data_IF_032447048536
#
_entry.id   IF_032447048536
#
_cell.length_a   1.000
_cell.length_b   1.000
_cell.length_c   1.000
_cell.angle_alpha   90.00
_cell.angle_beta   90.00
_cell.angle_gamma   90.00
#
_symmetry.space_group_name_H-M   'P 1'
#
loop_
_entity.id
_entity.type
_entity.pdbx_description
1 polymer ?
#
# COMPACT_ATOMS: atom_id res chain seq x y z
N UNK A 1 -5.79 -28.97 14.16
CA UNK A 1 -4.08 -28.37 13.45
C UNK A 1 -4.76 -28.70 11.98
N UNK A 2 -4.39 -27.23 11.06
CA UNK A 2 -4.85 -27.09 10.09
C UNK A 2 -3.73 -27.39 9.30
N UNK A 3 -3.39 -28.78 8.78
CA UNK A 3 -1.74 -29.00 7.82
C UNK A 3 -1.84 -27.77 6.82
N UNK A 4 -0.51 -27.29 6.26
CA UNK A 4 -0.12 -26.92 5.51
C UNK A 4 0.11 -28.17 4.86
N UNK A 5 -0.56 -28.00 3.30
CA UNK A 5 -0.13 -29.04 2.82
C UNK A 5 1.56 -28.42 1.94
N UNK A 6 2.53 -29.21 2.37
CA UNK A 6 4.23 -29.25 1.63
C UNK A 6 3.98 -29.19 0.05
N UNK A 7 4.29 -27.72 -0.23
CA UNK A 7 4.29 -27.72 -1.68
C UNK A 7 6.23 -28.18 -1.89
N UNK A 8 5.91 -29.82 -2.82
CA UNK A 8 7.39 -30.63 -2.25
C UNK A 8 7.87 -29.31 -3.45
N UNK A 9 9.20 -29.00 -2.96
CA UNK A 9 10.23 -28.36 -3.81
C UNK A 9 9.59 -28.08 -5.19
N UNK A 10 9.35 -27.14 -5.96
CA UNK A 10 8.66 -27.19 -7.18
C UNK A 10 7.29 -27.70 -7.47
N UNK A 11 6.29 -27.57 -6.69
CA UNK A 11 5.09 -27.21 -6.81
C UNK A 11 4.55 -25.68 -6.69
N UNK A 12 3.39 -25.52 -7.72
CA UNK A 12 3.12 -24.25 -7.68
C UNK A 12 1.96 -23.95 -6.66
N UNK A 13 2.19 -22.58 -5.79
CA UNK A 13 1.63 -22.33 -4.57
C UNK A 13 0.03 -21.83 -4.85
N UNK A 14 -0.76 -22.39 -4.26
CA UNK A 14 -2.46 -22.20 -5.07
C UNK A 14 -2.96 -21.43 -3.45
N UNK A 15 -3.12 -22.15 -2.69
CA UNK A 15 -3.73 -21.51 -1.30
C UNK A 15 -3.34 -21.81 -0.35
N UNK A 16 -3.44 -21.71 0.90
CA UNK A 16 -2.97 -21.77 2.40
C UNK A 16 -3.92 -20.21 3.11
N UNK A 17 -4.24 -21.78 3.99
CA UNK A 17 -5.31 -20.56 5.54
C UNK A 17 -3.90 -19.75 5.91
N UNK A 18 -4.56 -18.49 6.49
CA UNK A 18 -3.69 -17.44 7.25
C UNK A 18 -4.50 -17.34 8.84
N UNK A 19 -4.20 -17.10 9.56
CA UNK A 19 -4.43 -16.49 10.98
C UNK A 19 -4.61 -15.16 10.77
N UNK A 20 -5.78 -14.53 11.82
CA UNK A 20 -5.93 -13.33 12.03
C UNK A 20 -4.47 -12.82 12.84
N UNK A 21 -4.36 -11.33 12.05
CA UNK A 21 -3.05 -10.67 12.55
C UNK A 21 -1.83 -11.32 12.00
N UNK A 22 -1.98 -12.31 11.31
CA UNK A 22 -0.54 -13.24 10.40
C UNK A 22 0.19 -11.86 9.71
N UNK A 23 1.13 -11.75 9.56
CA UNK A 23 1.69 -10.81 8.67
C UNK A 23 2.18 -11.63 7.28
N UNK A 24 1.97 -11.17 6.08
CA UNK A 24 2.02 -11.54 4.70
C UNK A 24 3.36 -11.00 4.08
N UNK A 25 4.15 -11.75 3.37
CA UNK A 25 5.13 -10.30 2.62
C UNK A 25 5.37 -11.00 1.30
N UNK A 26 4.59 -10.25 0.53
CA UNK A 26 4.50 -10.19 -1.02
C UNK A 26 5.69 -9.62 -1.77
N UNK A 27 6.53 -10.78 -2.89
CA UNK A 27 7.90 -10.35 -2.95
C UNK A 27 7.55 -10.57 -4.92
N UNK A 28 7.93 -9.74 -5.62
CA UNK A 28 7.63 -9.87 -7.19
C UNK A 28 8.87 -8.54 -7.47
N UNK A 29 9.01 -9.20 -8.41
CA UNK A 29 9.92 -8.34 -9.80
C UNK A 29 9.00 -7.68 -10.63
N UNK A 30 7.92 -8.70 -10.65
CA UNK A 30 6.94 -7.67 -11.63
C UNK A 30 5.63 -6.91 -10.87
N UNK A 31 4.61 -6.78 -11.47
CA UNK A 31 3.57 -5.93 -10.62
C UNK A 31 2.82 -7.13 -9.93
N UNK A 32 1.76 -6.27 -8.94
CA UNK A 32 0.91 -7.68 -8.73
C UNK A 32 -0.53 -6.64 -8.49
N UNK A 33 -1.51 -7.54 -8.17
CA UNK A 33 -3.03 -7.05 -7.92
C UNK A 33 -3.01 -7.68 -6.58
N UNK A 34 -3.60 -7.03 -5.59
CA UNK A 34 -4.00 -7.88 -4.16
C UNK A 34 -5.61 -7.28 -3.97
N UNK A 35 -6.37 -8.53 -3.82
CA UNK A 35 -8.19 -7.94 -3.47
C UNK A 35 -7.71 -8.57 -2.06
N UNK A 36 -8.95 -7.95 -0.91
CA UNK A 36 -9.57 -8.32 0.04
C UNK A 36 -10.07 -9.64 0.09
N UNK A 37 -10.54 -10.60 0.49
CA UNK A 37 -11.24 -11.31 0.83
C UNK A 37 -11.56 -11.97 1.78
N UNK A 38 -13.14 -12.43 2.64
CA UNK A 38 -13.37 -13.22 3.64
C UNK A 38 -13.21 -14.36 3.59
N UNK A 39 -12.74 -14.97 2.95
CA UNK A 39 -11.90 -16.35 2.88
C UNK A 39 -11.03 -15.95 3.97
N UNK A 40 -10.49 -17.55 4.63
CA UNK A 40 -9.60 -17.25 5.77
C UNK A 40 -8.12 -17.61 5.16
N UNK A 41 -7.67 -17.43 4.03
CA UNK A 41 -6.75 -17.93 3.10
C UNK A 41 -6.24 -17.26 2.18
N UNK A 42 -5.09 -16.82 1.79
CA UNK A 42 -4.14 -16.55 0.84
C UNK A 42 -4.16 -17.34 -0.55
N UNK A 43 -5.05 -17.09 -1.26
CA UNK A 43 -4.85 -17.61 -3.06
C UNK A 43 -4.65 -17.01 -4.16
N UNK A 44 -3.77 -17.40 -4.97
CA UNK A 44 -2.62 -17.12 -6.23
C UNK A 44 -3.49 -17.57 -7.30
N UNK A 45 -3.48 -16.65 -8.18
CA UNK A 45 -4.73 -17.05 -9.67
C UNK A 45 -3.69 -18.34 -10.26
N UNK A 46 -4.42 -19.57 -10.69
CA UNK A 46 -4.03 -20.75 -11.55
C UNK A 46 -2.91 -20.59 -12.42
N UNK A 47 -2.72 -19.49 -12.75
CA UNK A 47 -1.60 -18.96 -13.86
C UNK A 47 -0.13 -18.91 -13.27
N UNK A 48 -0.21 -18.42 -12.12
CA UNK A 48 1.13 -17.46 -11.40
C UNK A 48 1.71 -18.60 -11.07
N UNK A 49 2.97 -18.94 -10.98
CA UNK A 49 4.17 -19.12 -10.60
C UNK A 49 4.31 -18.38 -9.36
N UNK A 50 4.33 -19.34 -7.92
CA UNK A 50 4.35 -18.96 -6.93
C UNK A 50 5.22 -19.54 -6.30
N UNK A 51 6.07 -19.68 -5.11
CA UNK A 51 6.34 -19.72 -4.05
C UNK A 51 6.41 -19.96 -2.59
N UNK A 52 5.41 -20.49 -1.86
CA UNK A 52 5.37 -20.35 -0.18
C UNK A 52 6.52 -20.64 0.54
N UNK A 53 6.62 -19.43 1.51
CA UNK A 53 7.36 -20.12 2.50
C UNK A 53 6.88 -19.50 3.88
N UNK A 54 7.17 -19.92 5.19
CA UNK A 54 7.03 -19.20 6.04
C UNK A 54 6.86 -20.29 7.25
N UNK A 55 7.01 -20.29 8.45
CA UNK A 55 6.82 -21.03 9.88
C UNK A 55 5.97 -19.71 10.40
N UNK A 56 4.97 -20.32 11.37
CA UNK A 56 3.91 -19.69 12.76
C UNK A 56 3.20 -18.66 12.25
N UNK A 57 3.67 -16.48 12.09
CA UNK A 57 2.78 -15.47 12.37
C UNK A 57 3.32 -15.09 10.94
N UNK A 58 4.68 -15.60 10.18
CA UNK A 58 4.72 -14.63 9.11
C UNK A 58 5.30 -15.69 8.07
N UNK A 59 4.17 -15.31 7.03
CA UNK A 59 4.64 -16.00 5.64
C UNK A 59 5.38 -15.02 4.36
N UNK A 60 5.57 -15.23 3.36
CA UNK A 60 6.44 -14.86 2.36
C UNK A 60 5.80 -15.98 1.34
N UNK A 61 5.51 -15.09 0.16
CA UNK A 61 4.69 -15.19 -1.12
C UNK A 61 5.78 -14.90 -2.37
N UNK A 62 6.71 -15.65 -2.33
CA UNK A 62 7.75 -15.03 -3.79
C UNK A 62 6.85 -15.50 -5.01
N UNK A 63 6.55 -14.29 -5.68
CA UNK A 63 6.48 -14.56 -7.21
C UNK A 63 7.80 -14.20 -7.95
N UNK A 64 8.27 -15.63 -8.53
CA UNK A 64 9.96 -15.63 -9.06
C UNK A 64 8.94 -14.61 -10.57
N UNK A 65 10.24 -14.31 -11.21
CA UNK A 65 10.47 -13.74 -12.47
C UNK A 65 11.85 -14.02 -12.81
N UNK A 66 11.71 -15.03 -13.91
CA UNK A 66 12.74 -15.30 -14.86
C UNK A 66 12.85 -15.36 -16.40
N UNK A 67 13.11 -14.68 -17.07
CA UNK A 67 12.82 -14.44 -18.60
C UNK A 67 13.27 -16.03 -19.58
N UNK A 68 14.14 -16.42 -18.79
CA UNK A 68 14.28 -17.94 -19.08
C UNK A 68 13.44 -19.19 -18.79
N UNK A 69 12.62 -19.55 -17.60
CA UNK A 69 11.74 -20.28 -16.97
C UNK A 69 10.35 -19.97 -17.88
N UNK A 70 9.80 -20.17 -18.58
CA UNK A 70 8.42 -20.85 -19.09
C UNK A 70 7.65 -20.32 -18.18
N UNK A 71 7.45 -20.49 -16.94
CA UNK A 71 6.36 -20.56 -15.85
C UNK A 71 6.76 -18.99 -15.02
N UNK A 72 7.94 -18.45 -15.05
CA UNK A 72 7.81 -17.16 -14.26
C UNK A 72 7.95 -15.80 -15.37
N UNK A 73 7.99 -16.54 -16.45
CA UNK A 73 8.35 -15.71 -17.74
C UNK A 73 7.12 -14.42 -17.42
N UNK A 74 5.34 -14.99 -17.09
CA UNK A 74 4.34 -14.48 -16.94
C UNK A 74 4.52 -13.48 -15.88
N UNK A 75 5.12 -13.60 -14.61
CA UNK A 75 5.18 -12.48 -13.78
C UNK A 75 6.33 -11.49 -13.63
N UNK A 76 7.03 -11.49 -15.09
CA UNK A 76 7.97 -10.73 -14.88
C UNK A 76 7.36 -9.53 -15.76
N UNK A 77 6.14 -9.07 -16.26
CA UNK A 77 5.44 -8.32 -17.32
C UNK A 77 3.74 -8.30 -16.46
N UNK A 78 3.98 -9.57 -16.07
CA UNK A 78 2.10 -9.46 -15.39
C UNK A 78 1.87 -8.28 -13.88
N UNK A 79 0.42 -8.64 -13.86
CA UNK A 79 0.16 -8.12 -12.40
C UNK A 79 -0.95 -9.53 -12.07
N UNK A 80 -0.09 -10.50 -11.40
CA UNK A 80 -1.24 -11.60 -11.05
C UNK A 80 -1.77 -11.47 -9.80
N UNK A 81 -2.72 -12.04 -9.56
CA UNK A 81 -4.35 -12.18 -8.82
C UNK A 81 -4.06 -12.52 -7.55
N UNK A 82 -3.68 -12.02 -5.90
CA UNK A 82 -3.91 -12.19 -5.01
C UNK A 82 -4.55 -12.21 -3.81
N UNK A 83 -5.27 -13.23 -3.86
CA UNK A 83 -6.31 -12.66 -2.49
C UNK A 83 -6.04 -12.96 -1.44
N UNK A 84 -6.14 -12.26 -0.55
CA UNK A 84 -5.68 -12.13 1.08
C UNK A 84 -6.89 -12.20 1.90
N UNK A 85 -6.97 -12.66 3.35
CA UNK A 85 -7.84 -12.54 3.93
C UNK A 85 -8.09 -11.14 4.77
N UNK A 86 -9.23 -10.96 5.79
CA UNK A 86 -9.09 -9.92 6.51
C UNK A 86 -8.45 -9.93 8.09
N UNK A 87 -7.40 -8.86 8.38
CA UNK A 87 -6.75 -8.84 9.13
C UNK A 87 -5.50 -9.61 9.42
N UNK A 88 -5.11 -9.22 7.78
CA UNK A 88 -3.17 -9.66 8.03
C UNK A 88 -2.78 -7.98 8.25
N UNK A 89 -1.36 -7.97 8.23
CA UNK A 89 -0.69 -7.41 7.97
C UNK A 89 0.21 -7.91 6.53
N UNK A 90 -0.26 -6.74 5.66
CA UNK A 90 0.32 -6.72 4.29
C UNK A 90 1.82 -6.05 3.69
N UNK A 91 2.70 -6.67 3.46
CA UNK A 91 3.83 -6.56 3.02
C UNK A 91 4.38 -6.59 1.84
N UNK A 92 3.76 -5.72 0.59
CA UNK A 92 4.52 -6.11 -1.01
C UNK A 92 5.85 -5.05 -1.12
N UNK A 93 6.42 -6.23 -2.24
CA UNK A 93 7.55 -5.45 -2.11
C UNK A 93 7.59 -5.74 -3.86
N UNK A 94 7.67 -4.36 -4.96
CA UNK A 94 7.91 -4.88 -6.19
C UNK A 94 9.15 -3.83 -6.92
N UNK A 95 9.58 -4.50 -7.81
CA UNK A 95 10.65 -3.29 -8.42
C UNK A 95 9.94 -2.91 -9.94
N UNK A 96 9.60 -3.63 -10.77
CA UNK A 96 9.60 -2.92 -11.90
C UNK A 96 8.22 -2.72 -12.78
N UNK A 97 7.07 -2.99 -12.09
CA UNK A 97 5.74 -2.78 -12.25
C UNK A 97 5.28 -2.08 -10.85
N UNK A 98 3.30 -1.82 -11.16
CA UNK A 98 2.40 -1.58 -10.06
C UNK A 98 1.76 -2.34 -9.09
N UNK A 99 1.69 -1.67 -7.78
CA UNK A 99 0.85 -2.75 -7.09
C UNK A 99 -0.46 -2.14 -6.87
N UNK A 100 -1.25 -2.94 -7.10
CA UNK A 100 -2.01 -2.91 -6.83
C UNK A 100 -3.04 -3.03 -5.96
N UNK A 101 -4.12 -2.57 -4.92
CA UNK A 101 -4.24 -3.30 -3.81
C UNK A 101 -5.68 -3.10 -3.68
N UNK A 102 -6.88 -3.63 -3.67
CA UNK A 102 -8.30 -3.45 -3.08
C UNK A 102 -8.78 -4.36 -1.93
N UNK A 103 -9.31 -3.44 -1.20
CA UNK A 103 -10.64 -3.95 -0.03
C UNK A 103 -9.78 -4.69 1.17
N UNK A 104 -8.17 -4.40 1.21
CA UNK A 104 -8.04 -5.60 2.17
C UNK A 104 -8.16 -4.56 3.55
N UNK A 105 -8.34 -5.28 4.49
CA UNK A 105 -8.53 -4.90 5.88
C UNK A 105 -7.33 -5.06 6.47
N UNK A 106 -6.50 -4.46 6.74
CA UNK A 106 -5.25 -4.34 7.77
C UNK A 106 -4.07 -3.35 7.73
N UNK A 107 -3.21 -3.63 7.93
CA UNK A 107 -1.73 -2.85 7.90
C UNK A 107 -1.25 -2.90 6.36
N UNK A 108 -1.05 -1.74 5.90
CA UNK A 108 -0.30 -1.82 4.71
C UNK A 108 1.16 -1.58 4.21
N UNK A 109 2.03 -2.21 3.89
CA UNK A 109 3.41 -1.52 3.94
C UNK A 109 3.75 -1.93 2.07
N UNK A 110 3.37 -0.55 1.21
CA UNK A 110 3.77 -1.31 -0.32
C UNK A 110 4.83 -0.69 -1.00
N UNK A 111 5.59 -0.82 -1.33
CA UNK A 111 6.74 -0.56 -1.87
C UNK A 111 6.87 -0.71 -3.30
N UNK A 112 7.42 -0.42 -4.49
CA UNK A 112 7.67 -0.45 -5.69
C UNK A 112 8.53 0.52 -6.50
N UNK A 113 9.74 0.15 -7.34
CA UNK A 113 10.53 0.90 -7.82
C UNK A 113 9.90 1.83 -9.36
N UNK A 114 9.57 1.07 -10.19
CA UNK A 114 9.41 1.59 -11.12
C UNK A 114 7.55 0.75 -11.48
N UNK A 115 6.89 2.50 -11.11
CA UNK A 115 5.19 1.56 -11.08
C UNK A 115 4.32 2.49 -9.99
N UNK A 116 2.91 2.49 -10.25
CA UNK A 116 2.14 2.99 -9.37
C UNK A 116 1.68 2.28 -8.35
N UNK A 117 1.83 2.94 -6.89
CA UNK A 117 1.24 2.47 -5.71
C UNK A 117 -0.57 2.59 -6.07
N UNK A 118 -1.63 1.81 -6.35
CA UNK A 118 -2.81 2.25 -6.15
C UNK A 118 -3.26 1.25 -4.80
N UNK A 119 -4.05 1.80 -4.37
CA UNK A 119 -4.80 1.50 -3.06
C UNK A 119 -5.91 1.96 -2.93
N UNK A 120 -7.37 1.17 -3.15
CA UNK A 120 -8.89 1.30 -3.22
C UNK A 120 -9.84 0.61 -1.67
N UNK A 121 -10.28 1.26 -1.12
CA UNK A 121 -11.28 1.12 -0.33
C UNK A 121 -10.85 -0.09 0.67
N UNK A 122 -9.68 0.25 1.26
CA UNK A 122 -8.53 -0.30 2.22
C UNK A 122 -8.07 0.44 3.33
N UNK A 123 -7.33 -0.52 4.16
CA UNK A 123 -6.93 0.10 5.81
C UNK A 123 -8.00 0.07 6.67
N UNK A 124 -7.75 -0.03 7.95
CA UNK A 124 -8.29 0.32 8.75
C UNK A 124 -8.52 1.52 9.60
N UNK A 125 -9.54 1.89 10.66
CA UNK A 125 -9.40 2.85 11.63
C UNK A 125 -8.17 2.97 12.19
N UNK A 126 -7.60 1.72 12.66
CA UNK A 126 -6.61 1.79 13.54
C UNK A 126 -5.12 1.54 13.21
N UNK A 127 -4.82 1.12 11.90
CA UNK A 127 -3.62 0.48 11.33
C UNK A 127 -2.73 1.94 10.71
N UNK A 128 -1.76 1.34 10.44
CA UNK A 128 -0.61 2.49 9.87
C UNK A 128 -0.63 2.25 8.67
N UNK A 129 -0.59 2.67 7.61
CA UNK A 129 -0.38 2.89 5.84
C UNK A 129 0.73 3.56 5.78
N UNK A 130 1.82 2.52 4.83
CA UNK A 130 3.12 2.81 4.22
C UNK A 130 2.92 2.55 2.92
N UNK A 131 2.80 3.29 2.09
CA UNK A 131 2.73 3.42 0.63
C UNK A 131 4.25 4.27 -0.17
N UNK A 132 4.83 3.60 -0.82
CA UNK A 132 6.49 4.07 -1.96
C UNK A 132 6.51 3.53 -3.01
N UNK A 133 6.90 4.62 -3.95
CA UNK A 133 7.66 4.33 -5.45
C UNK A 133 8.30 5.49 -5.34
N UNK A 134 9.32 4.95 -6.40
CA UNK A 134 10.55 5.86 -6.75
C UNK A 134 9.95 6.38 -8.21
N UNK A 135 9.37 5.77 -9.16
CA UNK A 135 9.07 6.27 -10.42
C UNK A 135 7.44 5.82 -10.85
N UNK A 136 6.58 6.79 -10.37
CA UNK A 136 5.29 6.27 -10.38
C UNK A 136 4.42 7.19 -9.11
N UNK A 137 3.58 7.09 -9.49
CA UNK A 137 2.49 7.64 -8.27
C UNK A 137 1.93 7.25 -7.37
N UNK A 138 1.67 7.71 -6.16
CA UNK A 138 0.78 6.91 -5.29
C UNK A 138 -0.65 7.36 -5.00
N UNK A 139 -1.29 5.96 -5.44
CA UNK A 139 -2.91 7.07 -5.45
C UNK A 139 -3.86 5.71 -4.33
N UNK A 140 -4.29 6.78 -3.51
CA UNK A 140 -5.10 5.93 -2.92
C UNK A 140 -6.29 6.69 -2.38
N UNK A 141 -7.29 5.57 -2.86
CA UNK A 141 -8.89 6.03 -2.31
C UNK A 141 -9.93 5.19 -1.62
N UNK A 142 -10.82 5.70 -0.90
CA UNK A 142 -11.37 5.16 0.24
C UNK A 142 -10.29 4.62 1.25
N UNK A 143 -9.35 5.24 1.67
CA UNK A 143 -8.49 4.44 2.49
C UNK A 143 -8.40 5.52 4.28
N UNK A 144 -8.47 4.16 4.76
CA UNK A 144 -8.72 4.41 6.32
C UNK A 144 -7.44 3.89 7.28
N UNK A 145 -7.34 4.49 8.15
CA UNK A 145 -5.70 4.58 8.80
C UNK A 145 -6.06 5.78 9.98
N UNK A 146 -5.25 5.40 10.84
CA UNK A 146 -4.83 5.81 11.84
C UNK A 146 -3.66 6.79 11.21
N UNK A 147 -2.81 6.08 11.01
CA UNK A 147 -1.53 6.59 10.47
C UNK A 147 -0.95 6.76 8.66
N UNK A 148 -0.85 7.48 8.31
CA UNK A 148 -0.70 7.51 6.69
C UNK A 148 0.88 7.78 6.28
N UNK A 149 2.01 7.22 5.59
CA UNK A 149 3.30 7.73 4.80
C UNK A 149 3.19 7.49 3.66
N UNK A 150 3.11 8.64 2.59
CA UNK A 150 3.01 8.18 1.27
C UNK A 150 4.78 9.00 0.57
N UNK A 151 5.10 7.90 0.16
CA UNK A 151 6.79 8.61 -0.40
C UNK A 151 6.90 8.36 -2.03
N UNK A 152 6.78 9.43 -2.99
CA UNK A 152 7.33 9.40 -4.44
C UNK A 152 8.43 9.93 -4.94
N UNK A 153 9.24 9.68 -5.68
CA UNK A 153 10.29 10.29 -6.40
C UNK A 153 10.19 10.93 -7.07
N UNK A 154 9.55 10.31 -8.00
CA UNK A 154 8.81 11.68 -9.44
C UNK A 154 7.63 10.25 -9.54
N UNK A 155 6.34 11.15 -9.54
CA UNK A 155 5.38 11.34 -9.66
C UNK A 155 4.25 11.74 -8.84
N UNK A 156 3.30 11.79 -8.28
CA UNK A 156 2.37 12.34 -7.60
C UNK A 156 1.92 11.73 -6.81
N UNK A 157 1.60 12.12 -5.46
CA UNK A 157 0.56 11.88 -3.63
C UNK A 157 -0.79 12.09 -3.81
N UNK A 158 -1.68 11.04 -4.38
CA UNK A 158 -3.03 11.31 -3.78
C UNK A 158 -3.51 10.77 -2.93
N UNK A 159 -4.07 11.24 -2.10
CA UNK A 159 -4.81 10.59 -1.20
C UNK A 159 -6.20 10.90 -0.43
N UNK A 160 -6.90 10.47 -1.04
CA UNK A 160 -7.75 10.06 -0.24
C UNK A 160 -8.76 9.67 0.47
N UNK A 161 -8.70 10.08 2.05
CA UNK A 161 -9.03 9.47 3.47
C UNK A 161 -10.44 9.00 3.75
N UNK A 162 -10.99 8.08 3.60
CA UNK A 162 -11.96 7.82 4.80
C UNK A 162 -12.31 8.25 6.45
N UNK A 163 -11.24 7.80 6.95
CA UNK A 163 -10.70 8.36 8.18
C UNK A 163 -10.28 9.41 8.44
N UNK A 164 -9.89 9.94 9.76
CA UNK A 164 -8.79 11.34 9.74
C UNK A 164 -7.82 10.59 10.58
N UNK A 165 -6.81 10.57 10.01
CA UNK A 165 -5.45 10.18 10.60
C UNK A 165 -4.93 10.84 12.16
N UNK A 166 -4.20 10.35 12.71
CA UNK A 166 -3.33 11.16 13.88
C UNK A 166 -2.08 12.04 13.34
N UNK A 167 -1.33 11.07 12.17
CA UNK A 167 -0.46 11.67 11.33
C UNK A 167 -0.87 11.27 9.84
N UNK A 168 -0.36 12.45 8.96
CA UNK A 168 -0.43 11.85 7.61
C UNK A 168 0.68 12.59 7.12
N UNK A 169 1.95 11.95 6.52
CA UNK A 169 3.08 12.20 5.57
C UNK A 169 2.91 12.05 4.48
N UNK A 170 2.82 13.18 3.38
CA UNK A 170 2.89 13.15 1.52
C UNK A 170 3.95 13.64 1.28
N UNK A 171 5.05 12.77 0.61
CA UNK A 171 6.03 13.25 0.25
C UNK A 171 6.19 12.76 -1.09
N UNK A 172 6.85 14.14 -2.23
CA UNK A 172 7.19 13.97 -3.58
C UNK A 172 8.23 14.66 -3.25
N UNK A 173 9.36 14.06 -4.55
CA UNK A 173 10.70 15.14 -4.68
C UNK A 173 9.64 16.04 -6.22
N UNK A 174 9.51 15.00 -7.28
CA UNK A 174 9.08 15.64 -8.14
C UNK A 174 7.58 15.42 -8.72
N UNK A 175 6.47 16.05 -8.47
CA UNK A 175 4.90 15.70 -8.34
C UNK A 175 4.54 16.61 -7.23
N UNK A 176 3.18 16.37 -7.48
CA UNK A 176 2.56 17.33 -6.54
C UNK A 176 2.03 16.07 -5.50
N UNK A 177 1.24 16.64 -4.20
CA UNK A 177 0.86 16.05 -3.23
C UNK A 177 -0.35 16.52 -2.81
N UNK A 178 -1.42 15.78 -2.63
CA UNK A 178 -2.60 16.40 -2.89
C UNK A 178 -3.29 15.30 -1.45
N UNK A 179 -3.62 15.95 -0.82
CA UNK A 179 -5.25 15.28 0.44
C UNK A 179 -6.23 15.58 0.60
N UNK A 180 -7.29 14.55 0.49
CA UNK A 180 -8.50 14.71 0.63
C UNK A 180 -8.51 14.22 2.20
N UNK A 181 -9.14 15.02 2.84
CA UNK A 181 -9.88 14.61 4.26
C UNK A 181 -11.10 14.49 4.06
N UNK A 182 -11.77 13.72 5.18
CA UNK A 182 -13.40 13.65 5.59
C UNK A 182 -13.58 15.11 5.54
N UNK A 183 -14.95 15.49 5.40
CA UNK A 183 -15.40 17.10 5.62
C UNK A 183 -15.85 17.20 6.95
N UNK A 184 -15.90 16.42 8.09
CA UNK A 184 -15.75 16.33 9.56
C UNK A 184 -14.48 16.25 9.85
N UNK A 185 -12.93 16.60 9.25
CA UNK A 185 -12.03 16.20 9.24
C UNK A 185 -11.43 17.03 10.79
N UNK A 186 -10.97 17.07 11.97
CA UNK A 186 -10.40 17.90 13.39
C UNK A 186 -9.53 18.72 12.62
N UNK A 187 -9.32 19.26 13.72
CA UNK A 187 -8.03 20.67 13.20
C UNK A 187 -6.81 19.59 12.87
N UNK A 188 -5.54 20.43 12.19
CA UNK A 188 -4.26 19.62 12.04
C UNK A 188 -3.47 20.97 11.99
N UNK A 189 -2.50 20.46 12.83
CA UNK A 189 -0.70 20.75 12.97
C UNK A 189 -0.33 20.80 11.39
N UNK A 190 -0.27 21.60 10.53
CA UNK A 190 -0.13 21.66 9.25
C UNK A 190 1.09 22.17 8.69
N UNK A 191 2.16 20.93 8.25
CA UNK A 191 3.19 21.59 7.47
C UNK A 191 3.34 21.49 6.11
N UNK A 192 2.44 21.83 5.18
CA UNK A 192 2.76 21.87 3.48
C UNK A 192 4.07 22.90 3.13
N UNK A 193 4.69 22.56 2.26
CA UNK A 193 5.73 23.24 1.67
C UNK A 193 6.27 22.66 0.38
N UNK A 194 6.37 23.84 -0.63
CA UNK A 194 6.98 23.36 -1.91
C UNK A 194 7.96 24.36 -1.83
N UNK A 195 9.09 23.62 -2.91
CA UNK A 195 9.97 24.79 -3.38
C UNK A 195 10.03 25.45 -4.57
N UNK A 196 9.07 24.76 -5.40
CA UNK A 196 8.83 25.26 -6.82
C UNK A 196 7.29 24.73 -6.93
N UNK A 197 6.20 25.56 -6.83
CA UNK A 197 4.92 25.33 -6.36
C UNK A 197 4.32 26.19 -5.34
N UNK A 198 2.81 25.92 -5.13
CA UNK A 198 2.05 26.34 -4.41
C UNK A 198 1.69 25.82 -3.71
N UNK A 199 1.10 25.97 -2.27
CA UNK A 199 0.89 25.30 -0.83
C UNK A 199 -0.58 25.98 -1.15
N UNK A 200 -1.46 24.97 -0.40
CA UNK A 200 -2.82 25.14 -0.48
C UNK A 200 -3.11 24.24 0.53
N UNK A 201 -3.63 25.02 1.98
CA UNK A 201 -4.63 24.41 3.19
C UNK A 201 -5.82 24.80 3.27
N UNK A 202 -6.49 23.86 2.77
CA UNK A 202 -8.31 23.79 3.81
C UNK A 202 -8.55 23.33 4.45
N UNK A 203 -7.71 22.96 5.74
CA UNK A 203 -8.29 22.62 6.66
C UNK A 203 -8.10 23.61 7.88
N UNK A 204 -9.04 23.29 8.98
CA UNK A 204 -8.79 23.85 10.38
C UNK A 204 -7.31 23.62 10.70
N UNK A 205 -6.91 24.80 11.09
CA UNK A 205 -5.65 24.68 12.24
C UNK A 205 -5.72 24.36 13.38
N UNK A 206 -4.77 23.74 13.98
CA UNK A 206 -4.55 23.66 15.09
C UNK A 206 -4.36 24.44 16.19
N UNK A 207 -4.89 24.60 17.40
CA UNK A 207 -4.41 25.49 18.02
C UNK A 207 -3.29 24.88 18.90
N UNK A 208 -2.52 26.03 19.78
CA UNK A 208 -0.89 25.61 20.36
C UNK A 208 -1.36 24.81 21.58
N UNK A 209 -2.70 24.41 22.33
CA UNK A 209 -3.16 23.33 23.20
C UNK A 209 -3.01 22.46 23.15
N UNK A 210 -2.39 20.98 23.29
CA UNK A 210 -2.68 20.11 23.88
C UNK A 210 -1.72 19.06 22.61
N UNK A 211 -1.97 17.81 21.83
CA UNK A 211 -1.15 17.04 21.38
C UNK A 211 -1.86 17.12 19.84
N UNK A 212 -1.38 18.01 18.65
CA UNK A 212 -2.28 18.12 17.63
C UNK A 212 -1.99 16.56 16.69
N UNK A 213 -3.17 16.39 15.60
CA UNK A 213 -2.91 15.70 15.05
C UNK A 213 -1.88 16.67 13.89
N UNK A 214 -0.94 15.65 12.74
CA UNK A 214 -0.09 16.57 12.12
C UNK A 214 -0.38 15.88 10.83
N UNK A 215 -0.28 16.91 9.96
CA UNK A 215 -0.22 16.87 8.49
C UNK A 215 0.86 17.47 8.05
N UNK A 216 2.17 16.17 6.97
CA UNK A 216 3.35 17.04 6.54
C UNK A 216 3.02 16.72 5.27
N UNK A 217 2.93 17.70 4.66
CA UNK A 217 2.68 17.79 3.05
C UNK A 217 4.30 18.52 2.26
N UNK A 218 5.39 17.48 1.20
CA UNK A 218 6.36 18.45 1.37
C UNK A 218 6.80 17.44 -0.30
N UNK A 219 6.79 18.94 -1.19
CA UNK A 219 7.23 18.61 -2.74
C UNK A 219 8.96 19.17 -2.64
N UNK A 220 9.53 19.14 -3.65
CA UNK A 220 10.64 20.11 -4.39
C UNK A 220 10.07 20.61 -5.13
N UNK A 221 9.39 19.63 -6.56
CA UNK A 221 8.82 20.20 -8.15
C UNK A 221 7.56 20.26 -8.19
N UNK A 222 6.31 20.84 -7.98
CA UNK A 222 4.91 20.81 -7.67
C UNK A 222 4.35 21.71 -6.80
N UNK A 223 2.45 21.27 -6.21
CA UNK A 223 2.31 21.70 -5.37
C UNK A 223 1.92 20.59 -4.62
N UNK A 224 1.87 21.31 -3.37
CA UNK A 224 0.93 21.04 -1.61
C UNK A 224 -0.58 21.42 -1.85
N UNK A 225 -1.41 20.45 -1.22
CA UNK A 225 -2.76 20.50 -1.38
C UNK A 225 -2.93 19.55 -0.52
N UNK A 226 -3.83 20.27 0.54
CA UNK A 226 -4.83 20.25 1.44
C UNK A 226 -6.21 20.54 1.52
N UNK A 227 -7.49 19.11 1.25
CA UNK A 227 -8.40 19.95 1.24
C UNK A 227 -9.61 19.22 2.17
N UNK A 228 -10.67 19.45 2.65
CA UNK A 228 -12.09 18.66 3.01
C UNK A 228 -12.79 18.43 1.90
N UNK A 229 -13.08 16.90 1.90
CA UNK A 229 -14.54 16.39 1.28
C UNK A 229 -15.50 16.79 1.28
#
# INVERSE_FOLDING_TARGET
MPGAVPGKRGGTFQKAALADGSRLVITTQGGVRVVGTDDGSVSVDGTTLARWDGDGSTHTLDLPCDQGDDRARDNCAGMPLIQVPSGVTLTVRARDAGVDVSDVRGELSLSTVNGDVTVQDSGTKGARQHLVTRNGSVRATGLAAREVGAEAVNGDVDLLCTTSPDALDGVTRNGSVRVTLPAGAPPYATDASTVNGRSTVDVPAAGSAGHPRRLTLRTVNGDTEVHRG
#
